data_IF_303449270780
#
_entry.id   IF_303449270780
#
_cell.length_a   1.000
_cell.length_b   1.000
_cell.length_c   1.000
_cell.angle_alpha   90.00
_cell.angle_beta   90.00
_cell.angle_gamma   90.00
#
_symmetry.space_group_name_H-M   'P 1'
#
loop_
_entity.id
_entity.type
_entity.pdbx_description
1 polymer ?
#
# COMPACT_ATOMS: atom_id res chain seq x y z
N UNK A 1 6.12 -27.59 -26.35
CA UNK A 1 4.70 -27.71 -27.30
C UNK A 1 3.82 -28.86 -26.37
N UNK A 2 3.91 -28.72 -24.96
CA UNK A 2 2.86 -29.49 -24.20
C UNK A 2 1.58 -28.92 -23.85
N UNK A 3 2.28 -27.34 -24.21
CA UNK A 3 0.63 -26.90 -23.05
C UNK A 3 -0.52 -27.25 -23.12
N UNK A 4 -1.08 -27.94 -24.76
CA UNK A 4 -2.31 -28.41 -24.55
C UNK A 4 -2.84 -29.71 -24.15
N UNK A 5 -1.75 -30.77 -23.67
CA UNK A 5 -2.31 -31.90 -23.14
C UNK A 5 -2.36 -31.44 -21.68
N UNK A 6 -1.85 -30.80 -21.13
CA UNK A 6 -1.47 -30.39 -19.53
C UNK A 6 -2.93 -29.76 -19.36
N UNK A 7 -3.69 -29.18 -20.25
CA UNK A 7 -5.01 -28.08 -19.97
C UNK A 7 -6.48 -29.12 -19.63
N UNK A 8 -5.83 -30.29 -20.11
CA UNK A 8 -7.42 -30.92 -19.85
C UNK A 8 -7.79 -31.85 -18.44
N UNK A 9 -6.87 -32.73 -18.30
CA UNK A 9 -6.69 -33.46 -17.35
C UNK A 9 -6.73 -32.56 -15.55
N UNK A 10 -6.78 -31.67 -16.10
CA UNK A 10 -6.50 -30.52 -14.45
C UNK A 10 -7.19 -29.50 -14.83
N UNK A 11 -8.54 -29.42 -16.17
CA UNK A 11 -9.47 -28.31 -15.91
C UNK A 11 -10.39 -28.00 -14.63
N UNK A 12 -10.38 -28.87 -14.20
CA UNK A 12 -11.50 -28.58 -12.86
C UNK A 12 -10.29 -28.21 -11.65
N UNK A 13 -9.12 -28.89 -11.74
CA UNK A 13 -7.84 -28.82 -10.70
C UNK A 13 -7.80 -27.26 -10.35
N UNK A 14 -7.78 -26.89 -11.79
CA UNK A 14 -7.36 -24.98 -11.86
C UNK A 14 -7.56 -24.08 -10.70
N UNK A 15 -9.08 -24.65 -10.80
CA UNK A 15 -9.56 -23.87 -9.61
C UNK A 15 -9.70 -23.89 -8.38
N UNK A 16 -8.63 -24.64 -7.81
CA UNK A 16 -8.38 -25.23 -6.11
C UNK A 16 -7.93 -24.45 -5.75
N UNK A 17 -7.75 -23.68 -4.53
CA UNK A 17 -7.01 -22.70 -3.93
C UNK A 17 -6.62 -23.46 -2.96
N UNK A 18 -4.88 -23.47 -2.89
CA UNK A 18 -4.37 -24.09 -2.16
C UNK A 18 -4.17 -23.05 -0.88
N UNK A 19 -4.15 -23.76 0.11
CA UNK A 19 -4.00 -23.04 1.49
C UNK A 19 -2.97 -23.71 2.47
N UNK A 20 -2.66 -23.01 3.45
CA UNK A 20 -1.70 -23.55 4.58
C UNK A 20 -2.20 -24.88 5.28
N UNK A 21 -2.99 -24.10 6.51
CA UNK A 21 -3.78 -25.09 6.79
C UNK A 21 -5.35 -25.22 7.13
N UNK A 22 -6.63 -25.67 7.62
CA UNK A 22 -7.59 -25.92 7.68
C UNK A 22 -8.38 -24.90 8.43
N UNK A 23 -7.22 -24.32 9.92
CA UNK A 23 -8.27 -22.88 10.33
C UNK A 23 -8.55 -22.29 9.18
N UNK A 24 -7.41 -21.30 8.35
CA UNK A 24 -7.37 -20.97 7.43
C UNK A 24 -8.72 -20.69 6.14
N UNK A 25 -8.97 -22.16 6.27
CA UNK A 25 -9.92 -22.83 4.92
C UNK A 25 -11.39 -22.30 5.86
N UNK A 26 -11.55 -22.28 7.19
CA UNK A 26 -12.68 -22.51 7.53
C UNK A 26 -13.32 -20.85 7.99
N UNK A 27 -12.04 -19.99 8.46
CA UNK A 27 -12.40 -18.40 8.35
C UNK A 27 -12.16 -17.89 6.88
N UNK A 28 -11.88 -17.90 5.31
CA UNK A 28 -12.26 -18.22 4.42
C UNK A 28 -13.84 -18.39 3.88
N UNK A 29 -13.89 -19.25 4.94
CA UNK A 29 -15.40 -19.48 3.75
C UNK A 29 -16.73 -19.11 5.12
N UNK A 30 -16.45 -19.20 6.19
CA UNK A 30 -16.65 -18.19 7.08
C UNK A 30 -17.07 -16.72 7.13
N UNK A 31 -15.72 -16.06 6.24
CA UNK A 31 -15.95 -14.92 5.74
C UNK A 31 -16.74 -14.51 4.46
N UNK A 32 -17.10 -15.20 4.06
CA UNK A 32 -18.39 -15.15 3.18
C UNK A 32 -17.74 -14.97 1.68
N UNK A 33 -17.22 -16.01 1.02
CA UNK A 33 -16.51 -16.68 -0.37
C UNK A 33 -18.07 -15.83 -1.57
N UNK A 34 -17.65 -14.81 -2.87
CA UNK A 34 -18.90 -14.94 -3.51
C UNK A 34 -19.15 -15.74 -4.61
N UNK A 35 -17.96 -16.96 -4.19
CA UNK A 35 -18.58 -18.09 -5.07
C UNK A 35 -17.80 -19.34 -4.65
N UNK A 36 -18.25 -20.78 -4.77
CA UNK A 36 -17.95 -22.28 -4.16
C UNK A 36 -16.63 -22.31 -5.16
N UNK A 37 -15.58 -22.63 -3.64
CA UNK A 37 -14.32 -22.57 -4.38
C UNK A 37 -13.74 -23.80 -3.45
N UNK A 38 -12.92 -24.88 -3.89
CA UNK A 38 -12.77 -25.72 -3.18
C UNK A 38 -10.92 -25.70 -2.99
N UNK A 39 -10.89 -25.91 -1.37
CA UNK A 39 -9.73 -25.53 -1.18
C UNK A 39 -8.85 -26.93 -0.42
N UNK A 40 -7.52 -27.08 -0.50
CA UNK A 40 -6.66 -27.65 -0.79
C UNK A 40 -5.29 -27.32 0.45
N UNK A 41 -5.64 -27.92 1.80
CA UNK A 41 -4.27 -27.73 2.69
C UNK A 41 -3.32 -28.25 2.97
N UNK A 42 -2.43 -27.47 2.09
CA UNK A 42 -0.88 -27.89 1.57
C UNK A 42 -0.02 -28.98 2.81
N UNK A 43 -0.24 -28.01 4.32
CA UNK A 43 0.23 -29.26 5.32
C UNK A 43 -0.52 -30.67 5.91
N UNK A 44 -1.39 -30.51 5.75
CA UNK A 44 -2.68 -31.51 6.24
C UNK A 44 -3.20 -32.45 5.24
N UNK A 45 -2.73 -32.06 3.93
CA UNK A 45 -3.11 -32.92 2.84
C UNK A 45 -2.33 -34.26 2.56
N UNK A 46 -3.52 -35.25 2.48
CA UNK A 46 -2.61 -36.95 2.41
C UNK A 46 -2.88 -37.29 1.57
N UNK A 47 -1.82 -37.62 0.25
CA UNK A 47 -2.14 -37.68 -1.03
C UNK A 47 -2.56 -39.52 -0.86
N UNK A 48 -3.23 -39.76 -2.42
CA UNK A 48 -3.44 -41.71 -2.51
C UNK A 48 -2.35 -41.97 -2.36
N UNK A 49 -1.90 -43.34 -1.67
CA UNK A 49 -1.03 -44.28 -2.08
C UNK A 49 -1.44 -45.18 -2.99
N UNK A 50 -0.57 -45.42 -3.92
CA UNK A 50 -0.46 -46.22 -4.68
C UNK A 50 0.19 -47.45 -4.65
N UNK A 51 -0.10 -48.58 -4.66
CA UNK A 51 0.97 -49.71 -4.13
C UNK A 51 1.36 -50.38 -5.59
N UNK A 52 2.82 -50.17 -5.93
CA UNK A 52 3.34 -50.78 -6.84
C UNK A 52 2.95 -49.68 -7.90
N UNK A 53 3.49 -48.54 -7.80
CA UNK A 53 3.50 -47.13 -8.90
C UNK A 53 4.07 -47.69 -9.63
N UNK A 54 5.21 -47.71 -9.91
CA UNK A 54 6.60 -48.06 -10.81
C UNK A 54 6.04 -48.81 -11.77
N UNK A 55 5.52 -50.01 -11.39
CA UNK A 55 5.59 -51.47 -11.75
C UNK A 55 4.05 -51.02 -12.66
N UNK A 56 2.76 -50.67 -12.51
CA UNK A 56 1.83 -50.31 -13.11
C UNK A 56 2.23 -48.92 -14.00
N UNK A 57 3.47 -48.26 -13.76
CA UNK A 57 3.45 -47.18 -14.93
C UNK A 57 4.56 -47.77 -16.35
N UNK A 58 5.36 -48.75 -15.34
CA UNK A 58 6.15 -49.63 -16.72
C UNK A 58 4.89 -50.30 -17.47
N UNK A 59 4.15 -50.99 -16.81
CA UNK A 59 3.42 -51.66 -17.83
C UNK A 59 2.28 -50.43 -18.31
N UNK A 60 2.11 -49.97 -18.17
CA UNK A 60 1.77 -48.67 -19.01
C UNK A 60 2.57 -48.39 -19.85
N UNK A 61 3.50 -48.20 -19.98
CA UNK A 61 4.28 -48.17 -20.88
C UNK A 61 4.62 -48.53 -22.05
N UNK A 62 4.43 -50.53 -21.21
CA UNK A 62 4.96 -51.22 -22.17
C UNK A 62 3.38 -51.50 -23.04
N UNK A 63 2.44 -51.58 -22.22
CA UNK A 63 0.57 -50.88 -23.48
C UNK A 63 1.02 -50.18 -24.64
N UNK A 64 1.40 -48.87 -24.00
CA UNK A 64 1.57 -47.74 -24.92
C UNK A 64 2.66 -47.70 -25.86
N UNK A 65 3.67 -48.83 -26.04
CA UNK A 65 4.91 -49.42 -27.01
C UNK A 65 4.18 -49.74 -27.69
N UNK A 66 3.23 -50.26 -27.68
CA UNK A 66 2.27 -51.56 -28.99
C UNK A 66 1.48 -50.23 -29.64
N UNK A 67 1.08 -49.73 -29.58
CA UNK A 67 0.05 -48.51 -29.79
C UNK A 67 1.70 -47.17 -30.39
N UNK A 68 3.09 -47.21 -30.46
CA UNK A 68 3.87 -46.69 -31.44
C UNK A 68 3.60 -45.11 -30.46
N UNK A 69 3.26 -45.53 -28.89
CA UNK A 69 2.73 -43.99 -28.26
C UNK A 69 3.97 -43.62 -26.91
N UNK A 70 4.13 -42.43 -26.29
CA UNK A 70 4.62 -42.66 -24.96
C UNK A 70 3.36 -42.45 -24.04
N UNK A 71 3.93 -43.17 -22.54
CA UNK A 71 3.08 -42.94 -21.63
C UNK A 71 4.03 -42.18 -20.22
N UNK A 72 3.83 -40.86 -19.70
CA UNK A 72 4.33 -40.50 -18.59
C UNK A 72 3.53 -39.59 -17.47
N UNK A 73 3.67 -39.89 -16.32
CA UNK A 73 3.15 -39.76 -15.45
C UNK A 73 3.05 -37.83 -15.50
N UNK A 74 2.09 -37.76 -14.71
CA UNK A 74 1.20 -36.29 -15.64
C UNK A 74 2.17 -35.37 -13.73
N UNK A 75 2.70 -35.81 -12.82
CA UNK A 75 3.47 -35.49 -12.08
C UNK A 75 5.07 -34.78 -12.24
N UNK A 76 5.25 -35.84 -13.42
CA UNK A 76 6.69 -35.63 -13.60
C UNK A 76 6.57 -34.31 -15.09
N UNK A 77 5.51 -34.05 -15.27
CA UNK A 77 5.62 -33.44 -16.43
C UNK A 77 5.79 -31.75 -16.25
N UNK A 78 5.14 -31.44 -14.64
CA UNK A 78 5.03 -30.09 -13.99
C UNK A 78 6.19 -29.75 -12.81
N UNK A 79 6.42 -28.77 -12.96
CA UNK A 79 7.01 -27.72 -12.44
C UNK A 79 6.29 -27.48 -10.35
N UNK A 80 6.63 -27.78 -9.64
CA UNK A 80 6.06 -27.05 -8.41
C UNK A 80 7.20 -26.74 -6.99
N UNK A 81 6.82 -26.16 -6.43
CA UNK A 81 7.49 -25.81 -4.92
C UNK A 81 8.14 -27.28 -4.84
N UNK A 82 8.51 -27.51 -4.08
CA UNK A 82 8.78 -28.73 -3.11
C UNK A 82 7.77 -28.73 -1.84
N UNK A 83 7.38 -27.59 -0.95
CA UNK A 83 6.50 -27.17 -0.20
C UNK A 83 5.30 -27.53 -0.40
N UNK A 84 4.95 -27.87 -1.79
CA UNK A 84 3.80 -28.07 -2.09
C UNK A 84 3.16 -29.97 -2.46
N UNK A 85 4.12 -29.93 -2.37
CA UNK A 85 4.43 -31.49 -2.93
C UNK A 85 3.31 -32.42 -3.04
N UNK A 86 2.73 -32.50 -1.58
CA UNK A 86 1.94 -33.29 -0.90
C UNK A 86 0.32 -32.73 -1.38
N UNK A 87 0.56 -31.53 -1.79
CA UNK A 87 -0.73 -30.70 -2.89
C UNK A 87 -0.98 -31.14 -4.16
N UNK A 88 0.27 -31.48 -4.79
CA UNK A 88 0.88 -31.66 -6.14
C UNK A 88 0.10 -33.22 -6.16
N UNK A 89 0.96 -34.31 -5.83
CA UNK A 89 0.40 -35.56 -5.56
C UNK A 89 -0.81 -35.83 -5.18
N UNK A 90 -1.48 -35.14 -4.45
CA UNK A 90 -3.06 -35.04 -4.01
C UNK A 90 -3.67 -35.51 -5.55
N UNK A 91 -3.26 -34.39 -6.39
CA UNK A 91 -4.09 -33.81 -7.41
C UNK A 91 -3.73 -34.86 -9.07
N UNK A 92 -2.14 -35.27 -8.67
CA UNK A 92 -1.95 -35.27 -10.03
C UNK A 92 -1.41 -36.93 -10.17
N UNK A 93 -1.51 -37.48 -8.75
CA UNK A 93 -0.62 -38.57 -8.30
C UNK A 93 -1.54 -40.00 -8.61
N UNK A 94 -0.86 -40.45 -9.57
CA UNK A 94 -2.10 -41.75 -10.51
C UNK A 94 -2.56 -41.48 -12.03
N UNK A 95 -2.06 -39.90 -11.98
CA UNK A 95 -2.45 -39.46 -13.63
C UNK A 95 -1.95 -40.61 -14.74
N UNK A 96 -1.90 -40.91 -15.57
CA UNK A 96 -1.18 -40.93 -16.83
C UNK A 96 -1.47 -40.02 -17.98
N UNK A 97 -0.60 -39.48 -18.77
CA UNK A 97 -1.06 -38.70 -19.87
C UNK A 97 -0.28 -40.15 -21.18
N UNK A 98 -1.13 -40.10 -22.24
CA UNK A 98 -1.21 -40.58 -23.59
C UNK A 98 -1.40 -39.72 -24.84
N UNK A 99 -1.32 -40.26 -26.19
CA UNK A 99 -1.29 -39.29 -27.37
C UNK A 99 -2.69 -39.65 -27.54
N UNK A 100 -3.51 -40.67 -27.69
CA UNK A 100 -4.69 -40.92 -28.31
C UNK A 100 -5.34 -41.89 -26.90
N UNK A 101 -7.05 -42.04 -27.21
CA UNK A 101 -7.61 -42.28 -26.73
C UNK A 101 -8.24 -44.00 -27.11
N UNK A 102 -6.97 -44.04 -27.67
CA UNK A 102 -6.81 -45.88 -28.53
C UNK A 102 -6.05 -46.59 -26.93
N UNK A 103 -4.94 -45.81 -26.92
CA UNK A 103 -4.22 -46.15 -26.08
C UNK A 103 -4.60 -45.79 -24.51
N UNK A 104 -5.31 -45.11 -24.33
CA UNK A 104 -5.85 -44.69 -22.71
C UNK A 104 -6.52 -45.75 -22.66
N UNK A 105 -7.73 -45.98 -23.45
CA UNK A 105 -8.48 -47.15 -22.98
C UNK A 105 -7.72 -48.40 -22.65
N UNK A 106 -6.84 -48.69 -23.60
CA UNK A 106 -5.86 -50.40 -23.19
C UNK A 106 -5.13 -50.06 -21.65
N UNK A 107 -4.63 -48.66 -21.88
CA UNK A 107 -3.87 -48.62 -20.50
C UNK A 107 -4.88 -48.27 -19.44
N UNK A 108 -5.65 -47.95 -19.49
CA UNK A 108 -6.85 -47.58 -18.00
C UNK A 108 -7.45 -48.98 -17.84
N UNK A 109 -8.24 -49.68 -18.29
CA UNK A 109 -8.41 -50.48 -18.58
C UNK A 109 -7.79 -52.36 -18.17
N UNK A 110 -6.26 -52.14 -18.31
CA UNK A 110 -5.58 -53.00 -17.96
C UNK A 110 -6.02 -52.88 -16.51
N UNK A 111 -5.54 -54.55 -16.42
CA UNK A 111 -5.75 -55.08 -14.80
C UNK A 111 -4.76 -54.89 -13.59
N UNK A 112 -3.72 -54.54 -14.21
CA UNK A 112 -2.15 -54.48 -13.30
C UNK A 112 -2.02 -53.07 -13.54
N UNK A 113 -2.87 -52.18 -14.27
CA UNK A 113 -2.48 -50.48 -14.74
C UNK A 113 -3.62 -50.01 -13.47
N UNK A 114 -4.70 -49.89 -14.02
CA UNK A 114 -6.12 -48.90 -13.11
C UNK A 114 -5.83 -47.94 -12.86
N UNK A 115 -5.00 -47.28 -13.20
CA UNK A 115 -4.62 -45.71 -12.70
C UNK A 115 -5.77 -44.85 -14.09
N UNK A 116 -5.93 -43.60 -13.52
CA UNK A 116 -6.62 -42.49 -14.32
C UNK A 116 -6.00 -42.02 -15.31
N UNK A 117 -6.25 -42.23 -17.12
CA UNK A 117 -5.50 -41.89 -17.96
C UNK A 117 -6.05 -40.52 -18.95
N UNK A 118 -5.42 -39.84 -18.64
CA UNK A 118 -5.86 -38.63 -19.58
C UNK A 118 -5.00 -38.31 -21.08
N UNK A 119 -6.20 -38.17 -22.36
CA UNK A 119 -5.37 -38.03 -23.74
C UNK A 119 -4.43 -36.49 -23.68
N UNK A 120 -3.43 -36.45 -24.61
CA UNK A 120 -3.36 -34.80 -24.93
C UNK A 120 -4.40 -33.94 -25.36
N UNK A 121 -5.61 -35.03 -26.29
CA UNK A 121 -6.58 -34.15 -26.64
C UNK A 121 -7.33 -33.74 -25.66
N UNK A 122 -7.21 -34.46 -24.16
CA UNK A 122 -7.92 -33.97 -23.46
C UNK A 122 -9.36 -35.11 -23.03
N UNK A 123 -9.24 -36.43 -23.33
CA UNK A 123 -10.25 -37.24 -23.39
C UNK A 123 -9.50 -37.84 -21.63
N UNK A 124 -10.74 -37.45 -20.70
CA UNK A 124 -10.12 -38.00 -19.79
C UNK A 124 -10.77 -39.40 -19.09
N UNK A 125 -10.02 -40.69 -18.43
CA UNK A 125 -10.76 -41.85 -18.59
C UNK A 125 -10.82 -42.48 -17.28
N UNK A 126 -11.17 -43.18 -16.66
CA UNK A 126 -11.33 -43.83 -14.78
C UNK A 126 -11.17 -44.63 -14.98
N UNK A 127 -10.52 -45.95 -13.93
CA UNK A 127 -10.86 -46.84 -14.08
C UNK A 127 -12.04 -47.75 -13.60
N UNK A 128 -13.10 -46.56 -13.59
CA UNK A 128 -14.49 -46.77 -12.70
C UNK A 128 -15.64 -47.01 -14.03
N UNK A 129 -14.87 -47.00 -15.14
CA UNK A 129 -15.87 -46.77 -16.62
C UNK A 129 -16.26 -45.55 -16.85
N UNK A 130 -16.26 -44.50 -16.19
CA UNK A 130 -16.18 -43.41 -16.85
C UNK A 130 -15.32 -42.43 -17.47
N UNK A 131 -15.81 -42.50 -18.78
CA UNK A 131 -15.23 -41.06 -20.20
C UNK A 131 -15.65 -40.02 -20.05
N UNK A 132 -14.93 -39.02 -20.12
CA UNK A 132 -15.52 -38.14 -20.50
C UNK A 132 -14.32 -37.29 -21.65
N UNK A 133 -15.07 -36.98 -22.81
CA UNK A 133 -14.77 -36.40 -24.24
C UNK A 133 -15.86 -35.94 -25.05
N UNK A 134 -15.29 -34.64 -25.73
CA UNK A 134 -15.96 -34.15 -26.47
C UNK A 134 -15.27 -32.74 -27.26
N UNK A 135 -16.03 -32.49 -28.25
CA UNK A 135 -15.39 -31.07 -28.93
C UNK A 135 -15.31 -29.26 -27.91
N UNK A 136 -14.44 -29.47 -27.49
CA UNK A 136 -14.02 -28.03 -26.74
C UNK A 136 -14.82 -26.99 -27.58
N UNK A 137 -16.08 -25.89 -27.35
CA UNK A 137 -16.20 -24.79 -28.07
C UNK A 137 -15.05 -24.22 -28.47
N UNK A 138 -14.75 -23.41 -29.71
CA UNK A 138 -13.39 -23.73 -30.06
C UNK A 138 -13.19 -21.83 -29.87
N UNK A 139 -14.90 -21.06 -29.60
CA UNK A 139 -14.56 -19.77 -28.60
C UNK A 139 -14.27 -19.87 -27.75
N UNK A 140 -13.82 -21.01 -26.78
CA UNK A 140 -13.57 -20.24 -25.59
C UNK A 140 -11.64 -20.71 -25.48
N UNK A 141 -10.50 -19.99 -25.33
CA UNK A 141 -9.23 -20.34 -25.45
C UNK A 141 -9.15 -21.24 -23.79
N UNK A 142 -8.58 -21.96 -23.93
CA UNK A 142 -8.07 -22.66 -22.70
C UNK A 142 -7.72 -21.81 -21.92
N UNK A 143 -8.12 -21.75 -19.94
CA UNK A 143 -7.53 -20.50 -19.33
C UNK A 143 -5.36 -20.66 -19.21
N UNK A 144 -4.96 -21.93 -19.46
CA UNK A 144 -4.05 -22.09 -19.18
C UNK A 144 -3.02 -21.58 -20.40
N UNK A 145 -3.31 -21.70 -21.55
CA UNK A 145 -2.94 -20.76 -22.99
C UNK A 145 -2.71 -18.88 -22.74
N UNK A 146 -4.03 -18.74 -22.07
CA UNK A 146 -4.51 -16.88 -21.36
C UNK A 146 -3.87 -17.25 -20.55
N UNK A 147 -3.45 -17.53 -19.92
CA UNK A 147 -2.05 -17.32 -18.63
C UNK A 147 -1.19 -16.94 -18.93
N UNK A 148 -0.18 -17.88 -19.99
CA UNK A 148 1.31 -18.00 -20.90
C UNK A 148 1.74 -16.28 -20.88
N UNK A 149 1.32 -15.51 -21.09
CA UNK A 149 1.22 -14.14 -21.71
C UNK A 149 1.38 -13.39 -20.24
N UNK A 150 0.47 -13.91 -19.25
CA UNK A 150 0.39 -13.07 -17.53
C UNK A 150 1.90 -13.79 -16.94
N UNK A 151 2.13 -14.52 -17.18
CA UNK A 151 3.22 -15.32 -16.51
C UNK A 151 4.46 -14.68 -17.50
N UNK A 152 4.50 -14.96 -18.59
CA UNK A 152 5.48 -13.35 -19.27
C UNK A 152 5.86 -12.01 -18.32
N UNK A 153 4.26 -11.29 -18.04
CA UNK A 153 4.28 -10.09 -17.66
C UNK A 153 4.80 -10.12 -16.09
N UNK A 154 4.50 -11.44 -15.62
CA UNK A 154 5.12 -11.55 -13.77
C UNK A 154 6.40 -11.31 -13.99
N UNK A 155 7.17 -12.34 -14.79
CA UNK A 155 8.44 -12.34 -14.85
C UNK A 155 9.27 -11.14 -14.81
N UNK A 156 8.55 -10.52 -15.92
CA UNK A 156 9.06 -8.85 -16.49
C UNK A 156 9.12 -7.70 -14.92
N UNK A 157 7.94 -8.20 -14.67
CA UNK A 157 7.53 -6.76 -13.68
C UNK A 157 8.14 -7.41 -11.97
N UNK A 158 8.98 -8.81 -11.77
CA UNK A 158 9.64 -8.90 -10.57
C UNK A 158 11.19 -8.56 -11.16
N UNK A 159 11.57 -8.50 -12.35
CA UNK A 159 12.91 -8.31 -13.16
C UNK A 159 12.68 -6.61 -12.63
N UNK A 160 11.91 -5.66 -13.01
CA UNK A 160 11.44 -4.59 -13.08
C UNK A 160 11.99 -3.77 -11.71
N UNK A 161 10.86 -4.66 -10.41
CA UNK A 161 10.88 -4.44 -9.50
C UNK A 161 12.66 -4.97 -8.79
N UNK A 162 13.17 -5.92 -9.09
CA UNK A 162 14.22 -6.08 -8.63
C UNK A 162 15.39 -4.87 -9.59
N UNK A 163 15.66 -4.60 -10.43
CA UNK A 163 15.98 -3.45 -10.73
C UNK A 163 16.04 -2.23 -10.02
N UNK A 164 14.85 -2.07 -10.23
CA UNK A 164 14.37 -0.82 -9.25
C UNK A 164 14.84 -0.60 -7.48
N UNK A 165 14.66 -1.47 -6.91
CA UNK A 165 15.09 -1.96 -5.94
C UNK A 165 16.73 -1.65 -5.88
N UNK A 166 17.69 -2.31 -6.88
CA UNK A 166 18.82 -2.45 -6.92
C UNK A 166 19.37 -0.38 -7.40
N UNK A 167 18.65 -0.07 -8.30
CA UNK A 167 18.69 1.45 -8.46
C UNK A 167 18.65 2.30 -7.22
N UNK A 168 17.54 1.61 -6.51
CA UNK A 168 16.96 2.62 -5.20
C UNK A 168 18.24 3.02 -4.36
N UNK A 169 18.70 1.34 -3.80
CA UNK A 169 20.14 1.60 -3.00
C UNK A 169 21.10 2.14 -3.44
N UNK A 170 21.57 1.80 -4.80
CA UNK A 170 22.56 2.55 -5.23
C UNK A 170 22.33 4.11 -5.25
N UNK A 171 21.24 5.17 -5.49
CA UNK A 171 20.95 6.43 -4.94
C UNK A 171 21.10 6.49 -4.08
N UNK A 172 20.56 5.69 -2.88
CA UNK A 172 20.62 6.34 -1.31
C UNK A 172 21.46 5.86 -0.74
N UNK A 173 22.89 5.58 -1.57
CA UNK A 173 24.15 5.64 -0.92
C UNK A 173 24.83 6.51 -1.62
N UNK A 174 24.24 6.97 -2.64
CA UNK A 174 25.16 8.41 -3.52
C UNK A 174 24.82 9.25 -2.48
N UNK A 175 23.22 9.86 -2.48
CA UNK A 175 22.84 11.10 -1.97
C UNK A 175 22.92 10.70 -0.21
N UNK A 176 23.23 10.10 0.32
CA UNK A 176 23.75 9.55 2.10
C UNK A 176 24.39 10.80 2.30
N UNK A 177 25.49 10.72 1.76
CA UNK A 177 26.41 11.79 1.97
C UNK A 177 26.22 13.37 1.91
N UNK A 178 25.42 13.10 0.95
CA UNK A 178 25.15 14.59 1.04
C UNK A 178 23.93 15.31 1.43
N UNK A 179 22.91 14.30 1.53
CA UNK A 179 21.93 14.27 2.62
C UNK A 179 22.39 15.02 4.26
N UNK A 180 23.47 13.78 4.44
CA UNK A 180 23.92 14.58 6.07
C UNK A 180 24.70 15.82 6.10
N UNK A 181 25.39 16.02 4.73
CA UNK A 181 26.21 17.61 4.97
C UNK A 181 24.49 18.79 4.86
N UNK A 182 23.67 18.31 3.95
CA UNK A 182 22.73 19.84 3.78
C UNK A 182 21.79 19.24 5.20
N UNK A 183 21.89 18.31 6.40
CA UNK A 183 20.97 18.04 7.32
C UNK A 183 21.80 19.15 8.29
N UNK A 184 23.33 18.56 8.48
CA UNK A 184 24.62 19.42 9.36
C UNK A 184 24.68 20.92 9.15
N UNK A 185 24.75 21.49 7.69
CA UNK A 185 24.41 22.50 7.20
C UNK A 185 22.86 23.29 7.42
N UNK A 186 22.07 22.51 7.64
CA UNK A 186 20.52 23.13 8.05
C UNK A 186 20.47 23.35 9.93
N UNK A 187 20.98 22.22 10.14
CA UNK A 187 21.43 22.49 11.71
C UNK A 187 22.01 23.29 12.48
N UNK A 188 23.04 23.97 11.40
CA UNK A 188 24.02 25.38 11.62
C UNK A 188 23.16 26.37 11.46
N UNK A 189 22.11 26.32 10.21
CA UNK A 189 21.53 27.70 10.47
C UNK A 189 20.39 27.96 10.99
N UNK A 190 19.53 26.86 11.62
CA UNK A 190 18.14 26.93 12.72
C UNK A 190 19.17 26.96 13.81
N UNK A 191 20.56 26.94 14.31
CA UNK A 191 21.35 27.47 15.20
C UNK A 191 21.83 28.64 15.59
N UNK A 192 21.98 29.22 14.52
CA UNK A 192 22.31 30.70 13.96
C UNK A 192 21.09 31.38 13.97
N UNK A 193 20.07 31.58 13.29
CA UNK A 193 18.82 32.08 13.49
C UNK A 193 18.15 31.99 14.93
N UNK A 194 18.21 30.68 15.52
CA UNK A 194 17.72 31.07 17.19
C UNK A 194 18.70 31.93 18.03
N UNK A 195 19.96 32.09 17.71
CA UNK A 195 20.34 32.87 18.48
C UNK A 195 20.31 34.45 18.01
N UNK A 196 20.22 34.60 16.33
CA UNK A 196 19.94 35.78 16.12
C UNK A 196 18.65 36.34 16.99
N UNK A 197 17.66 35.67 17.06
CA UNK A 197 16.40 35.40 17.80
C UNK A 197 16.59 35.99 19.20
N UNK A 198 16.85 34.89 19.81
CA UNK A 198 17.90 35.56 21.09
C UNK A 198 18.05 37.17 21.36
N UNK A 199 19.20 37.11 20.01
CA UNK A 199 20.18 38.21 20.47
C UNK A 199 18.75 39.36 20.62
N UNK A 200 17.85 39.58 19.36
CA UNK A 200 17.10 40.36 19.26
C UNK A 200 16.32 40.72 20.05
N UNK A 201 15.41 39.80 20.88
CA UNK A 201 14.85 39.75 21.85
C UNK A 201 15.40 40.42 23.24
N UNK A 202 16.92 40.15 23.42
CA UNK A 202 17.56 40.48 24.48
C UNK A 202 17.36 42.24 24.53
N UNK A 203 17.95 42.57 23.18
CA UNK A 203 18.26 43.72 22.27
C UNK A 203 16.97 44.46 22.96
N UNK A 204 15.75 44.15 22.43
CA UNK A 204 14.74 44.50 22.57
C UNK A 204 14.03 45.09 23.98
N UNK A 205 14.35 43.76 25.09
CA UNK A 205 14.76 44.35 25.83
C UNK A 205 15.35 44.83 27.53
N UNK A 206 16.45 45.54 26.46
CA UNK A 206 17.83 45.55 26.96
C UNK A 206 17.25 46.99 27.64
N UNK A 207 17.52 47.53 28.93
CA UNK A 207 17.52 48.92 29.58
C UNK A 207 17.55 49.87 28.76
N UNK A 208 18.64 49.73 27.71
CA UNK A 208 18.88 51.11 27.15
C UNK A 208 17.86 51.47 25.91
N UNK A 209 17.50 50.19 25.49
CA UNK A 209 15.73 50.38 24.49
C UNK A 209 14.65 50.76 25.53
N UNK A 210 14.32 50.14 26.42
CA UNK A 210 13.06 50.65 27.65
C UNK A 210 13.24 52.23 27.41
N UNK A 211 14.72 52.55 27.82
CA UNK A 211 14.52 54.13 28.33
C UNK A 211 14.94 54.87 26.45
N UNK A 212 14.79 54.60 25.50
CA UNK A 212 14.29 55.29 24.47
C UNK A 212 13.04 55.00 24.02
N UNK A 213 12.62 53.66 24.25
CA UNK A 213 10.98 54.13 24.23
C UNK A 213 10.19 54.58 25.30
N UNK A 214 10.36 55.10 26.50
CA UNK A 214 10.40 56.43 27.33
C UNK A 214 10.80 57.49 26.76
N UNK A 215 11.70 57.77 26.22
CA UNK A 215 12.08 59.16 25.55
C UNK A 215 10.90 59.16 24.76
N UNK A 216 11.14 58.30 23.94
CA UNK A 216 10.05 58.41 22.18
C UNK A 216 8.51 58.74 23.19
N UNK A 217 8.05 58.33 24.10
CA UNK A 217 6.49 58.15 24.68
C UNK A 217 6.58 60.20 25.42
N UNK A 218 7.94 59.96 26.33
CA UNK A 218 7.65 61.42 27.06
C UNK A 218 7.74 62.87 26.18
N UNK A 219 8.47 62.52 24.71
CA UNK A 219 8.86 63.47 23.19
C UNK A 219 7.21 63.36 23.02
N UNK A 220 6.34 62.41 22.80
CA UNK A 220 4.67 62.40 21.93
C UNK A 220 3.93 63.35 23.37
N UNK A 221 3.78 62.86 24.45
CA UNK A 221 3.34 64.01 26.22
C UNK A 221 3.31 65.20 25.72
N UNK A 222 4.91 66.11 25.36
CA UNK A 222 4.94 67.07 25.73
C UNK A 222 3.97 67.79 24.50
N UNK A 223 3.96 68.03 23.78
CA UNK A 223 2.87 68.97 22.67
C UNK A 223 1.78 68.88 23.47
N UNK A 224 1.33 67.88 24.07
CA UNK A 224 -0.57 67.83 24.63
C UNK A 224 -0.02 68.69 26.32
N UNK A 225 0.88 68.52 26.79
CA UNK A 225 1.49 69.01 27.90
C UNK A 225 1.61 70.43 27.77
N UNK A 226 1.67 71.09 26.72
CA UNK A 226 2.47 72.07 26.14
C UNK A 226 0.73 72.91 25.70
N UNK A 227 0.08 72.41 24.78
CA UNK A 227 -1.41 72.57 24.57
C UNK A 227 -2.53 72.90 25.89
N UNK A 228 -2.15 71.80 26.49
CA UNK A 228 -2.58 72.03 28.02
C UNK A 228 -2.39 73.35 29.08
N UNK A 229 -0.99 73.46 28.94
CA UNK A 229 -0.51 74.86 29.38
C UNK A 229 -0.95 76.16 28.69
N UNK A 230 -1.25 76.37 27.17
CA UNK A 230 -1.95 76.77 26.67
C UNK A 230 -3.04 77.32 27.02
N UNK A 231 -3.76 76.36 27.11
CA UNK A 231 -5.18 76.67 27.27
C UNK A 231 -5.67 76.84 28.60
N UNK A 232 -5.12 76.49 29.97
CA UNK A 232 -5.27 76.22 31.14
C UNK A 232 -4.68 78.40 31.77
N UNK A 233 -3.82 78.39 30.84
CA UNK A 233 -3.33 80.18 31.00
C UNK A 233 -4.16 80.66 30.20
N UNK A 234 -4.75 80.50 28.66
CA UNK A 234 -5.98 81.46 28.73
C UNK A 234 -7.46 81.33 29.34
N UNK A 235 -7.86 80.39 30.06
CA UNK A 235 -8.74 79.79 30.61
C UNK A 235 -8.17 80.89 32.04
N UNK A 236 -7.15 80.86 32.99
CA UNK A 236 -6.41 82.04 33.83
C UNK A 236 -6.91 83.26 33.50
N UNK A 237 -6.53 83.90 32.14
CA UNK A 237 -6.84 85.01 31.77
C UNK A 237 -8.21 85.69 31.81
N UNK A 238 -9.40 84.62 30.79
CA UNK A 238 -10.69 84.66 31.27
C UNK A 238 -11.58 84.99 32.21
N UNK A 239 -10.91 83.83 32.90
CA UNK A 239 -11.49 83.80 34.95
C UNK A 239 -11.09 85.49 35.36
N UNK A 240 -9.64 85.87 35.24
CA UNK A 240 -8.94 86.91 35.58
C UNK A 240 -10.03 88.05 35.78
N UNK A 241 -9.89 88.19 34.27
CA UNK A 241 -10.87 88.95 33.09
C UNK A 241 -12.41 89.24 33.90
N UNK A 242 -13.18 88.27 34.14
CA UNK A 242 -14.42 87.96 34.60
C UNK A 242 -14.07 88.25 36.12
N UNK A 243 -13.35 87.95 36.89
CA UNK A 243 -13.06 88.81 38.38
C UNK A 243 -12.97 90.44 38.24
N UNK A 244 -12.13 90.41 37.87
CA UNK A 244 -12.34 92.26 37.35
C UNK A 244 -13.27 92.30 36.99
N UNK A 245 -14.43 92.21 36.24
CA UNK A 245 -15.84 92.65 35.96
C UNK A 245 -16.88 92.13 37.09
N UNK A 246 -16.40 91.23 37.53
CA UNK A 246 -17.28 91.32 38.80
C UNK A 246 -17.02 92.23 39.69
N UNK A 247 -15.72 92.61 40.02
CA UNK A 247 -15.10 93.69 41.08
C UNK A 247 -15.51 94.84 40.85
N UNK A 248 -16.02 95.43 39.51
CA UNK A 248 -16.47 96.00 38.85
C UNK A 248 -17.71 96.26 39.33
N UNK A 249 -18.37 95.25 38.66
CA UNK A 249 -19.94 95.46 39.39
C UNK A 249 -20.23 95.50 40.74
N UNK A 250 -19.48 94.71 41.02
CA UNK A 250 -19.74 95.14 43.11
C UNK A 250 -19.05 96.46 43.32
N UNK A 251 -18.04 96.81 42.62
CA UNK A 251 -18.41 98.77 43.02
C UNK A 251 -19.42 99.45 42.58
N UNK A 252 -19.93 99.04 41.29
CA UNK A 252 -20.89 99.98 40.78
C UNK A 252 -22.17 99.49 41.50
N UNK A 253 -22.96 98.36 41.66
CA UNK A 253 -23.68 97.77 42.69
C UNK A 253 -24.13 98.45 44.14
N UNK A 254 -22.68 98.88 44.97
CA UNK A 254 -22.33 99.67 46.38
C UNK A 254 -22.34 101.12 45.57
N UNK A 255 -22.24 101.62 44.38
CA UNK A 255 -22.49 102.81 43.91
C UNK A 255 -24.17 103.18 43.36
N UNK A 256 -24.80 101.93 43.57
CA UNK A 256 -26.24 102.14 42.87
C UNK A 256 -27.34 102.57 44.42
N UNK A 257 -26.62 101.45 45.47
CA UNK A 257 -27.41 101.58 46.59
C UNK A 257 -27.19 102.95 47.75
N UNK A 258 -26.41 104.01 46.67
CA UNK A 258 -25.87 104.81 47.22
C UNK A 258 -26.63 106.19 46.94
N UNK A 259 -27.09 105.95 46.00
CA UNK A 259 -28.13 106.93 45.18
C UNK A 259 -29.65 106.68 44.70
N UNK A 260 -29.97 105.79 46.06
CA UNK A 260 -31.26 105.65 46.28
C UNK A 260 -31.96 106.02 47.31
N UNK A 261 -31.04 107.37 48.09
CA UNK A 261 -31.67 108.25 49.37
C UNK A 261 -31.73 109.14 48.91
#
# INVERSE_FOLDING_TARGET
MHSTSDCLAAVWLLYHVVIKNKSAARELVEGGLNSRRTFIPWESCIPRKYENLNSRVKRAQDIAKKHNESVVMALDLIDYDPKLEKAFQLVFEGILICDTITCAKDVVYDSHVKLRTVTVRGDDLKPTGTMSGGAVDRSKSPLLVDLEPYMGYKKELIEKKLLWKNLRVKDLIRFEPLHRLYNEKKDCLERANGRLQTIRENLKNSPMQKLLDEIAIIEQELPECDNILKNSALQMKDLNEKIKQYEERKKNEKAFQVNIV
#
